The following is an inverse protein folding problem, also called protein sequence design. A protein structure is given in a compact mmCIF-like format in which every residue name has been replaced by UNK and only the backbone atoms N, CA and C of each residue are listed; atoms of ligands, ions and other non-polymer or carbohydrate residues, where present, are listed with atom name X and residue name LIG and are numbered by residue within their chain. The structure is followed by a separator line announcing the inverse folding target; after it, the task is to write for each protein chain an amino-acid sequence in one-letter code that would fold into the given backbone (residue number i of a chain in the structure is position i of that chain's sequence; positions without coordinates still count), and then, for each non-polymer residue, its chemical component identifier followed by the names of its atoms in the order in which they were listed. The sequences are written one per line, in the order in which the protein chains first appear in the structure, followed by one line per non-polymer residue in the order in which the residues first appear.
data_IF_102589590681
#
_entry.id   IF_102589590681
#
_cell.length_a   1.000
_cell.length_b   1.000
_cell.length_c   1.000
_cell.angle_alpha   90.00
_cell.angle_beta   90.00
_cell.angle_gamma   90.00
#
_symmetry.space_group_name_H-M   'P 1'
#
loop_
_entity.id
_entity.type
_entity.pdbx_description
1 polymer ?
#
# COMPACT_ATOMS: atom_id res chain seq x y z
N UNK A 1 -16.21 -22.20 11.14
CA UNK A 1 -16.21 -23.29 10.89
C UNK A 1 -15.09 -23.91 10.36
N UNK A 2 -14.29 -22.76 9.41
CA UNK A 2 -12.87 -23.19 8.94
C UNK A 2 -11.93 -22.27 9.58
N UNK A 3 -12.12 -21.40 10.72
CA UNK A 3 -11.15 -20.57 11.36
C UNK A 3 -10.02 -20.54 11.86
N UNK A 4 -10.40 -22.05 12.24
CA UNK A 4 -8.92 -22.52 12.46
C UNK A 4 -8.03 -23.34 11.85
N UNK A 5 -8.24 -23.62 10.45
CA UNK A 5 -7.59 -23.90 9.40
C UNK A 5 -6.50 -22.77 9.13
N UNK A 6 -5.25 -22.85 8.78
CA UNK A 6 -4.07 -22.21 7.89
C UNK A 6 -4.26 -21.88 6.88
N UNK A 7 -4.65 -23.13 5.81
CA UNK A 7 -4.64 -22.85 4.40
C UNK A 7 -6.00 -21.89 4.52
N UNK A 8 -7.01 -22.13 5.22
CA UNK A 8 -8.06 -20.96 4.77
C UNK A 8 -8.22 -19.96 4.96
N UNK A 9 -7.07 -19.34 6.65
CA UNK A 9 -6.53 -18.11 6.59
C UNK A 9 -5.79 -17.34 5.54
N UNK A 10 -4.94 -18.42 5.03
CA UNK A 10 -4.00 -17.80 3.64
C UNK A 10 -5.14 -16.96 2.83
N UNK A 11 -6.38 -18.25 2.35
CA UNK A 11 -6.83 -17.52 1.24
C UNK A 11 -7.60 -16.67 1.58
N UNK A 12 -8.08 -16.36 2.67
CA UNK A 12 -9.11 -15.42 3.61
C UNK A 12 -8.30 -14.01 3.53
N UNK A 13 -6.99 -14.12 3.41
CA UNK A 13 -5.86 -13.13 3.68
C UNK A 13 -5.73 -12.25 1.80
N UNK A 14 -5.80 -13.55 1.24
CA UNK A 14 -5.67 -13.17 -0.50
C UNK A 14 -6.92 -12.83 -0.81
N UNK A 15 -7.76 -13.70 -0.57
CA UNK A 15 -9.14 -12.75 -1.65
C UNK A 15 -9.80 -11.42 -1.14
N UNK A 16 -9.74 -11.06 0.50
CA UNK A 16 -9.43 -10.00 1.02
C UNK A 16 -8.60 -8.63 0.47
N UNK A 17 -7.09 -9.22 0.75
CA UNK A 17 -6.28 -8.12 -0.11
C UNK A 17 -6.86 -8.25 -1.42
N UNK A 18 -7.29 -8.63 -2.29
CA UNK A 18 -7.53 -8.34 -3.71
C UNK A 18 -8.64 -8.01 -3.94
N UNK A 19 -9.66 -7.98 -2.75
CA UNK A 19 -11.20 -7.08 -2.84
C UNK A 19 -10.80 -5.42 -1.96
N UNK A 20 -9.51 -5.35 -1.23
CA UNK A 20 -9.23 -4.13 -1.25
C UNK A 20 -8.55 -3.75 -2.04
N UNK A 21 -7.38 -4.33 -3.45
CA UNK A 21 -7.21 -3.72 -4.41
C UNK A 21 -8.09 -3.04 -5.23
N UNK A 22 -8.75 -3.71 -5.30
CA UNK A 22 -10.36 -2.97 -6.40
C UNK A 22 -10.69 -1.72 -6.07
N UNK A 23 -11.20 -2.21 -4.35
CA UNK A 23 -11.39 -0.93 -4.10
C UNK A 23 -10.32 0.40 -3.76
N UNK A 24 -9.24 0.51 -3.98
CA UNK A 24 -7.90 1.53 -3.87
C UNK A 24 -8.25 1.77 -5.56
N UNK A 25 -8.49 0.68 -6.89
CA UNK A 25 -8.94 1.27 -8.29
C UNK A 25 -9.98 2.42 -8.06
N UNK A 26 -11.31 1.81 -7.26
CA UNK A 26 -12.41 2.64 -6.91
C UNK A 26 -12.35 4.22 -6.45
N UNK A 27 -11.31 4.30 -5.65
CA UNK A 27 -11.10 5.43 -4.96
C UNK A 27 -10.32 6.48 -6.07
N UNK A 28 -9.17 5.79 -6.40
CA UNK A 28 -8.92 6.18 -7.55
C UNK A 28 -9.68 6.94 -8.51
N UNK A 29 -10.55 6.25 -9.11
CA UNK A 29 -11.48 6.25 -10.29
C UNK A 29 -11.84 7.95 -9.68
N UNK A 30 -12.40 7.96 -8.48
CA UNK A 30 -13.22 9.06 -7.35
C UNK A 30 -12.25 10.45 -7.27
N UNK A 31 -10.75 9.74 -6.77
CA UNK A 31 -10.06 10.83 -6.68
C UNK A 31 -9.90 12.20 -8.20
N UNK A 32 -9.60 11.02 -9.07
CA UNK A 32 -9.06 11.38 -10.32
C UNK A 32 -10.90 12.30 -11.14
N UNK A 33 -11.49 11.82 -10.63
CA UNK A 33 -12.65 12.39 -11.32
C UNK A 33 -12.99 13.99 -10.85
N UNK A 34 -12.87 13.98 -9.21
CA UNK A 34 -13.18 14.96 -7.78
C UNK A 34 -11.96 15.98 -8.12
N UNK A 35 -10.86 15.37 -8.67
CA UNK A 35 -9.72 16.57 -8.89
C UNK A 35 -9.89 17.13 -10.28
N UNK A 36 -10.52 16.41 -11.74
CA UNK A 36 -10.91 17.15 -13.25
C UNK A 36 -12.00 17.80 -12.86
N UNK A 37 -13.22 17.65 -12.10
CA UNK A 37 -13.91 18.86 -11.73
C UNK A 37 -13.89 20.02 -10.29
N UNK A 38 -12.73 19.89 -10.18
CA UNK A 38 -12.31 21.03 -9.20
C UNK A 38 -12.82 20.96 -7.73
N UNK A 39 -13.55 19.65 -7.52
CA UNK A 39 -14.47 19.23 -6.98
C UNK A 39 -13.31 19.23 -4.95
N UNK A 40 -12.94 19.81 -4.78
CA UNK A 40 -12.08 19.88 -3.36
C UNK A 40 -12.46 19.13 -2.51
N UNK A 41 -14.02 18.86 -1.70
CA UNK A 41 -14.55 18.22 -0.83
C UNK A 41 -14.73 16.61 -0.78
N UNK A 42 -14.87 16.58 -2.39
CA UNK A 42 -14.99 14.99 -2.67
C UNK A 42 -13.40 14.64 -2.74
N UNK A 43 -12.74 15.16 -3.34
CA UNK A 43 -11.08 15.04 -3.43
C UNK A 43 -10.79 14.44 -1.89
N UNK A 44 -10.71 15.55 -1.04
CA UNK A 44 -10.67 15.36 0.39
C UNK A 44 -11.04 13.95 0.95
N UNK A 45 -12.66 13.88 0.73
CA UNK A 45 -12.92 12.61 0.87
C UNK A 45 -12.32 11.44 0.33
N UNK A 46 -12.30 11.21 -0.45
CA UNK A 46 -11.81 9.82 -1.58
C UNK A 46 -10.56 9.85 -1.32
N UNK A 47 -9.54 10.87 -1.10
CA UNK A 47 -8.00 10.33 -0.59
C UNK A 47 -7.82 10.43 0.75
N UNK A 48 -8.84 11.32 1.58
CA UNK A 48 -8.94 10.86 3.05
C UNK A 48 -8.70 8.96 3.08
N UNK A 49 -10.37 8.97 2.93
CA UNK A 49 -10.48 7.37 2.50
C UNK A 49 -9.61 6.39 2.20
N UNK A 50 -8.99 6.66 1.18
CA UNK A 50 -7.74 5.96 0.68
C UNK A 50 -6.43 5.40 1.26
N UNK A 51 -6.07 6.94 1.65
CA UNK A 51 -4.60 6.98 2.86
C UNK A 51 -4.90 6.96 3.90
N UNK A 52 -6.35 6.99 4.49
CA UNK A 52 -5.80 6.96 6.16
C UNK A 52 -6.72 5.83 6.65
N UNK A 53 -7.35 4.97 5.49
CA UNK A 53 -8.42 4.03 6.03
C UNK A 53 -7.94 2.79 5.19
N UNK A 54 -8.08 3.02 4.40
CA UNK A 54 -8.23 1.46 3.38
C UNK A 54 -6.93 0.99 3.17
N UNK A 55 -5.48 1.53 2.98
CA UNK A 55 -4.67 1.87 3.31
C UNK A 55 -4.07 1.06 4.34
N UNK A 56 -4.21 1.71 5.43
CA UNK A 56 -3.85 0.82 6.54
C UNK A 56 -4.50 0.07 7.00
N UNK A 57 -5.80 -0.44 6.73
CA UNK A 57 -6.29 -1.73 6.93
C UNK A 57 -6.27 -2.90 6.29
N UNK A 58 -5.56 -2.56 4.85
CA UNK A 58 -4.73 -3.25 3.74
C UNK A 58 -3.37 -3.93 4.46
N UNK A 59 -2.68 -2.96 5.23
CA UNK A 59 -1.37 -3.48 5.79
C UNK A 59 -1.55 -4.01 6.98
N UNK A 60 -2.66 -4.00 8.13
CA UNK A 60 -3.06 -4.94 9.01
C UNK A 60 -4.42 -6.13 8.57
N UNK A 61 -4.64 -6.49 7.54
CA UNK A 61 -4.59 -7.38 7.14
C UNK A 61 -3.40 -7.90 7.21
N UNK A 62 -2.40 -7.77 6.00
CA UNK A 62 -1.01 -8.30 5.37
C UNK A 62 -0.38 -8.58 6.89
N UNK A 63 -0.50 -7.96 7.92
CA UNK A 63 0.48 -7.97 9.02
C UNK A 63 -0.07 -9.20 9.73
N UNK A 64 -1.54 -9.92 9.71
CA UNK A 64 -2.39 -10.94 10.44
C UNK A 64 -1.91 -12.21 9.76
N UNK A 65 -0.97 -12.32 8.57
CA UNK A 65 -0.25 -13.63 8.50
C UNK A 65 0.87 -13.41 7.53
N UNK A 66 1.43 -14.90 8.32
CA UNK A 66 3.77 -14.69 8.48
C UNK A 66 3.84 -14.85 6.77
N UNK A 67 2.91 -15.60 5.55
CA UNK A 67 3.54 -15.08 4.88
C UNK A 67 3.20 -14.12 3.62
N UNK A 68 3.09 -12.58 4.22
CA UNK A 68 2.24 -11.87 3.44
C UNK A 68 3.31 -10.55 4.51
N UNK A 69 4.28 -10.78 5.16
CA UNK A 69 5.10 -9.79 5.74
C UNK A 69 6.13 -9.75 5.32
N UNK A 70 6.46 -7.86 5.36
CA UNK A 70 7.71 -7.42 4.93
C UNK A 70 9.20 -7.58 5.75
N UNK A 71 8.54 -7.87 6.86
CA UNK A 71 10.01 -8.17 7.91
C UNK A 71 9.98 -9.64 7.48
N UNK A 72 9.43 -10.93 7.16
CA UNK A 72 10.41 -12.08 6.80
C UNK A 72 10.95 -12.19 5.44
N UNK A 73 10.75 -11.28 4.80
CA UNK A 73 11.07 -10.91 3.46
C UNK A 73 12.69 -10.36 3.55
N UNK A 74 12.81 -9.92 4.70
CA UNK A 74 13.98 -8.64 4.61
C UNK A 74 14.88 -9.66 6.19
N UNK A 75 14.54 -10.37 6.70
CA UNK A 75 14.96 -11.17 7.65
C UNK A 75 15.80 -12.12 7.36
N UNK A 76 14.65 -13.26 6.39
CA UNK A 76 15.94 -14.02 5.38
C UNK A 76 16.70 -13.76 4.85
N UNK A 77 16.96 -12.42 3.87
CA UNK A 77 17.92 -11.64 3.55
C UNK A 77 19.19 -11.57 4.12
N UNK A 78 18.70 -11.39 5.12
CA UNK A 78 20.17 -11.00 6.16
C UNK A 78 20.84 -12.29 7.09
N UNK A 79 19.58 -12.79 6.91
CA UNK A 79 19.92 -14.59 7.73
C UNK A 79 21.13 -15.44 6.40
N UNK A 80 21.30 -14.81 5.45
CA UNK A 80 21.75 -15.71 4.57
C UNK A 80 23.27 -15.14 4.71
N UNK A 81 23.22 -13.66 5.41
CA UNK A 81 24.72 -13.21 5.01
C UNK A 81 25.68 -13.92 6.34
N UNK A 82 26.72 -13.69 6.22
CA UNK A 82 28.18 -13.99 7.14
C UNK A 82 28.81 -12.71 8.57
N UNK A 83 28.29 -11.95 7.90
CA UNK A 83 28.43 -10.59 8.61
C UNK A 83 27.55 -9.45 8.52
N UNK A 84 27.94 -8.60 9.53
CA UNK A 84 26.68 -7.59 10.11
C UNK A 84 26.45 -6.62 8.85
N UNK A 85 27.98 -6.39 8.20
CA UNK A 85 27.86 -5.32 7.06
C UNK A 85 27.13 -5.95 5.95
N UNK A 86 27.35 -7.73 5.37
CA UNK A 86 26.92 -8.23 4.70
C UNK A 86 25.36 -8.28 4.64
N UNK A 87 25.16 -8.52 6.15
CA UNK A 87 23.00 -8.57 6.35
C UNK A 87 22.71 -6.78 5.70
N UNK A 88 23.20 -5.62 6.08
CA UNK A 88 22.79 -4.28 5.94
C UNK A 88 22.81 -4.90 4.65
N UNK A 89 24.08 -5.16 3.49
CA UNK A 89 23.65 -5.11 1.77
C UNK A 89 22.67 -6.23 1.31
N UNK A 90 22.38 -6.95 2.13
CA UNK A 90 21.49 -7.82 1.52
C UNK A 90 20.18 -7.19 2.13
N UNK A 91 19.89 -6.75 2.74
CA UNK A 91 18.47 -6.34 3.00
C UNK A 91 18.27 -4.80 2.23
N UNK A 92 19.38 -4.13 2.19
CA UNK A 92 19.16 -2.96 1.32
C UNK A 92 18.37 -3.81 -0.44
N UNK A 93 19.07 -4.92 -0.56
CA UNK A 93 19.00 -5.00 -2.49
C UNK A 93 18.06 -5.78 -1.94
N UNK A 94 17.24 -6.77 -0.82
CA UNK A 94 15.82 -7.50 -1.07
C UNK A 94 14.75 -5.97 -0.66
N UNK A 95 15.14 -4.52 -0.13
CA UNK A 95 13.80 -3.76 -0.27
C UNK A 95 14.16 -3.15 -2.02
N UNK A 96 15.25 -2.70 -2.37
CA UNK A 96 15.32 -2.50 -3.90
C UNK A 96 14.60 -3.31 -5.02
N UNK A 97 14.79 -4.74 -5.21
CA UNK A 97 14.48 -5.32 -5.42
C UNK A 97 12.89 -5.75 -5.67
N UNK A 98 11.89 -5.45 -4.63
CA UNK A 98 10.56 -4.90 -4.22
C UNK A 98 9.81 -3.73 -4.78
N UNK A 99 10.80 -2.79 -5.19
CA UNK A 99 10.60 -1.24 -5.33
C UNK A 99 11.42 -0.54 -6.45
N UNK A 100 12.59 -0.21 -6.40
CA UNK A 100 13.20 0.85 -7.75
C UNK A 100 13.68 -0.22 -8.43
N UNK A 101 14.00 -1.33 -8.05
CA UNK A 101 14.92 -2.61 -8.99
C UNK A 101 16.47 -2.03 -9.27
N UNK A 102 16.46 -0.85 -9.66
CA UNK A 102 18.01 0.11 -9.81
C UNK A 102 18.36 0.80 -9.00
N UNK A 103 18.97 1.96 -8.47
CA UNK A 103 19.83 3.08 -8.12
C UNK A 103 18.64 3.94 -8.42
N UNK A 104 18.17 4.52 -9.43
CA UNK A 104 17.19 5.60 -10.13
C UNK A 104 15.79 5.28 -10.21
N UNK A 105 15.18 4.01 -9.79
CA UNK A 105 13.86 3.87 -10.36
C UNK A 105 13.87 3.17 -11.48
N UNK A 106 15.04 2.57 -12.13
CA UNK A 106 14.90 1.69 -13.58
C UNK A 106 14.08 0.96 -13.97
N UNK A 107 13.30 0.32 -13.10
CA UNK A 107 12.56 -0.68 -13.66
C UNK A 107 11.38 -0.62 -12.38
N UNK A 108 11.02 0.58 -12.22
CA UNK A 108 9.99 0.99 -11.13
C UNK A 108 8.96 -0.28 -10.95
N UNK A 109 8.93 -0.45 -9.60
CA UNK A 109 7.60 -1.43 -8.86
C UNK A 109 7.61 -2.67 -10.08
N UNK A 110 8.76 -3.29 -10.65
CA UNK A 110 8.08 -4.45 -11.34
C UNK A 110 8.21 -5.75 -10.66
N UNK A 111 8.58 -5.89 -9.73
CA UNK A 111 8.86 -7.23 -8.89
C UNK A 111 8.09 -6.50 -7.35
N UNK A 112 6.99 -5.68 -7.89
CA UNK A 112 5.94 -4.84 -6.51
C UNK A 112 5.28 -6.31 -5.97
N UNK A 113 5.24 -6.57 -4.25
CA UNK A 113 4.41 -6.95 -3.53
C UNK A 113 3.46 -6.53 -2.46
N UNK A 114 2.75 -6.99 -2.09
CA UNK A 114 1.41 -6.78 -0.76
C UNK A 114 1.95 -7.21 -0.05
N UNK A 115 2.96 -6.42 0.96
CA UNK A 115 3.32 -6.96 1.82
C UNK A 115 3.07 -6.20 3.53
N UNK A 116 2.59 -6.55 4.40
CA UNK A 116 2.32 -5.97 5.76
C UNK A 116 3.89 -4.93 5.94
N UNK A 117 3.99 -3.60 6.29
CA UNK A 117 4.73 -2.78 6.23
C UNK A 117 5.23 -2.30 4.87
N UNK A 118 5.32 -3.09 3.47
CA UNK A 118 5.85 -2.22 2.40
C UNK A 118 4.57 -1.94 2.00
N UNK A 119 2.96 -1.93 2.13
CA UNK A 119 2.04 -1.03 1.78
C UNK A 119 2.05 -0.14 3.52
N UNK A 120 2.01 -0.06 3.91
CA UNK A 120 2.28 1.29 4.98
C UNK A 120 3.15 1.84 4.35
N UNK A 121 4.41 1.80 4.16
CA UNK A 121 5.32 2.63 4.46
C UNK A 121 6.38 2.95 2.89
N UNK A 122 5.46 1.92 1.99
CA UNK A 122 6.13 2.48 0.47
C UNK A 122 5.04 3.25 -0.15
N UNK A 123 3.87 2.04 -0.51
CA UNK A 123 2.65 2.39 -1.29
C UNK A 123 1.86 3.45 -0.75
N UNK A 124 1.14 3.72 0.82
CA UNK A 124 0.70 4.39 1.48
C UNK A 124 1.32 5.79 1.44
N UNK A 125 2.75 5.74 1.48
CA UNK A 125 3.02 7.22 1.19
C UNK A 125 3.55 7.97 0.68
N UNK A 126 3.42 7.35 -0.65
CA UNK A 126 3.27 7.78 -2.29
C UNK A 126 1.88 8.41 -2.30
N UNK A 127 0.55 7.83 -2.01
CA UNK A 127 -0.64 7.43 -2.64
C UNK A 127 -0.86 9.55 -1.51
N UNK A 128 0.10 9.26 -0.20
CA UNK A 128 -0.23 10.34 0.84
C UNK A 128 0.38 11.85 -0.25
N UNK A 129 1.40 11.87 -0.67
CA UNK A 129 2.12 12.53 -1.68
C UNK A 129 1.17 13.06 -2.63
N UNK A 130 0.68 12.07 -3.58
CA UNK A 130 -0.04 12.01 -4.35
C UNK A 130 -1.86 12.94 -3.94
N UNK A 131 -2.30 12.68 -3.42
CA UNK A 131 -3.29 13.56 -2.99
C UNK A 131 -2.96 14.73 -2.36
N UNK A 132 -2.10 14.77 -2.07
CA UNK A 132 -1.63 15.89 -1.03
C UNK A 132 -1.28 17.37 -2.41
N UNK A 133 -0.63 16.54 -2.51
CA UNK A 133 0.03 17.63 -4.30
C UNK A 133 -1.58 17.96 -4.99
N UNK A 134 -2.22 17.13 -5.58
CA UNK A 134 -3.87 17.56 -6.06
C UNK A 134 -4.51 18.21 -5.24
N UNK A 135 -4.68 18.18 -3.86
CA UNK A 135 -5.42 19.24 -3.18
C UNK A 135 -4.26 20.72 -3.07
N UNK A 136 -3.48 20.34 -3.42
CA UNK A 136 -2.62 21.89 -3.11
C UNK A 136 -2.46 22.68 -4.63
N UNK A 137 -2.89 21.69 -5.47
CA UNK A 137 -2.82 22.23 -6.96
C UNK A 137 -4.65 22.90 -7.20
N UNK A 138 -5.24 22.34 -6.42
CA UNK A 138 -6.79 22.96 -6.21
C UNK A 138 -6.63 24.47 -5.38
N UNK A 139 -5.95 24.56 -4.53
CA UNK A 139 -6.28 25.39 -3.60
C UNK A 139 -5.87 26.56 -3.99
N UNK A 140 -4.19 26.32 -5.11
CA UNK A 140 -3.19 27.08 -5.71
C UNK A 140 -3.35 27.41 -6.75
N UNK A 141 -4.63 27.17 -7.13
CA UNK A 141 -4.84 27.46 -8.85
C UNK A 141 -3.89 27.12 -9.65
N UNK A 142 -2.65 26.59 -9.25
CA UNK A 142 -1.56 25.98 -9.87
C UNK A 142 -2.06 24.55 -10.51
N UNK A 143 -1.44 24.09 -12.03
CA UNK A 143 -1.79 22.51 -12.81
C UNK A 143 -1.05 21.95 -11.77
N UNK A 144 -1.49 20.56 -11.86
CA UNK A 144 -0.85 19.14 -11.63
C UNK A 144 0.74 19.44 -12.36
N UNK A 145 1.61 18.99 -11.84
CA UNK A 145 3.23 18.82 -12.87
C UNK A 145 3.54 17.60 -12.83
N UNK A 146 3.86 16.50 -13.62
CA UNK A 146 4.17 15.06 -13.44
C UNK A 146 5.28 14.91 -13.16
N UNK A 147 6.29 16.16 -13.71
CA UNK A 147 7.48 15.60 -13.82
C UNK A 147 8.06 15.88 -12.21
N UNK A 148 7.60 17.37 -11.77
CA UNK A 148 7.72 17.52 -10.12
C UNK A 148 7.12 16.78 -9.03
N UNK A 149 6.27 15.78 -9.50
CA UNK A 149 5.71 14.54 -8.46
C UNK A 149 6.74 13.70 -8.74
N UNK A 150 7.05 12.98 -10.21
CA UNK A 150 8.12 12.01 -10.17
C UNK A 150 9.48 12.32 -9.13
N UNK A 151 9.79 13.41 -9.47
CA UNK A 151 10.92 14.03 -8.36
C UNK A 151 10.89 14.02 -7.17
N UNK A 152 9.81 14.69 -6.56
CA UNK A 152 9.39 14.01 -5.24
C UNK A 152 9.23 12.85 -4.89
N UNK A 153 8.23 11.83 -5.66
CA UNK A 153 7.76 10.82 -5.34
C UNK A 153 9.46 9.66 -5.12
N UNK A 154 9.76 9.73 -5.76
CA UNK A 154 11.43 9.51 -5.94
C UNK A 154 12.22 9.67 -4.70
N UNK A 155 11.86 10.70 -4.07
CA UNK A 155 13.23 11.11 -2.96
C UNK A 155 12.09 10.25 -1.88
N UNK A 156 10.97 9.69 -1.84
CA UNK A 156 9.71 9.00 -0.94
C UNK A 156 10.44 7.76 -0.97
N UNK A 157 10.28 7.23 -2.27
CA UNK A 157 10.66 5.67 -2.69
C UNK A 157 11.79 5.31 -2.40
N UNK A 158 13.01 6.39 -2.07
CA UNK A 158 14.91 6.29 -1.95
C UNK A 158 14.51 6.40 -0.40
N UNK A 159 13.69 6.99 -0.20
CA UNK A 159 13.83 6.73 1.77
C UNK A 159 13.57 5.73 2.32
N UNK A 160 12.56 5.24 1.77
CA UNK A 160 12.09 3.72 2.14
C UNK A 160 13.38 2.55 2.01
N UNK A 161 13.70 2.89 1.16
CA UNK A 161 14.92 1.83 0.62
C UNK A 161 16.27 1.88 2.06
N UNK A 162 16.49 3.25 2.42
CA UNK A 162 18.00 3.97 3.56
C UNK A 162 17.03 3.67 4.77
N UNK A 163 15.77 3.73 4.89
CA UNK A 163 15.36 4.35 6.12
C UNK A 163 15.72 3.25 7.50
N UNK A 164 16.50 2.10 6.96
CA UNK A 164 16.89 1.37 7.96
C UNK A 164 15.81 0.52 9.08
N UNK A 165 14.26 0.87 8.64
CA UNK A 165 13.62 0.28 9.92
C UNK A 165 13.21 -1.27 9.47
N UNK A 166 13.47 -1.32 11.02
CA UNK A 166 13.20 -2.74 11.30
C UNK A 166 11.15 -3.34 11.22
N UNK A 167 11.24 -4.31 10.56
CA UNK A 167 9.81 -4.49 10.29
C UNK A 167 9.40 -5.71 10.68
N UNK A 168 8.11 -6.29 11.95
CA UNK A 168 8.21 -7.81 12.31
C UNK A 168 7.96 -8.41 11.10
N UNK A 169 8.80 -9.53 11.77
CA UNK A 169 8.92 -10.99 10.69
C UNK A 169 7.36 -12.28 11.47
N UNK A 170 6.95 -11.73 12.44
CA UNK A 170 5.78 -12.24 13.24
C UNK A 170 4.76 -11.55 13.10
N UNK A 171 3.45 -12.50 12.86
CA UNK A 171 2.39 -12.14 12.52
C UNK A 171 1.43 -11.12 13.83
N UNK A 172 0.93 -10.18 13.81
CA UNK A 172 -0.18 -9.05 14.61
C UNK A 172 -1.49 -9.46 14.12
N UNK A 173 -2.69 -9.39 15.36
CA UNK A 173 -4.10 -9.64 15.06
C UNK A 173 -4.38 -10.76 14.29
N UNK A 174 -5.63 -10.72 14.89
CA UNK A 174 -6.71 -11.69 14.57
C UNK A 174 -6.91 -11.67 12.08
N UNK A 175 -6.70 -12.37 11.64
CA UNK A 175 -6.90 -12.62 10.21
C UNK A 175 -8.60 -12.56 10.18
N UNK A 176 -9.30 -13.06 10.77
CA UNK A 176 -10.57 -13.44 10.42
C UNK A 176 -11.55 -12.25 11.22
N UNK A 177 -11.23 -11.31 12.12
CA UNK A 177 -12.06 -10.24 12.55
C UNK A 177 -11.65 -8.98 11.57
N UNK A 178 -10.19 -9.20 11.14
CA UNK A 178 -9.40 -7.98 10.25
C UNK A 178 -10.76 -8.09 9.21
N UNK A 179 -10.50 -8.92 8.65
CA UNK A 179 -11.38 -9.41 6.94
C UNK A 179 -12.82 -9.26 7.29
N UNK A 180 -13.50 -9.63 8.57
CA UNK A 180 -14.51 -9.51 8.82
C UNK A 180 -14.77 -7.67 9.02
N UNK A 181 -13.81 -7.11 9.52
CA UNK A 181 -14.30 -5.59 9.48
C UNK A 181 -14.31 -4.90 8.32
N UNK A 182 -13.31 -5.44 7.62
CA UNK A 182 -12.97 -4.81 6.22
C UNK A 182 -14.11 -4.90 4.94
N UNK A 183 -14.35 -6.39 5.27
CA UNK A 183 -15.55 -6.47 4.52
C UNK A 183 -17.32 -5.58 5.15
N UNK A 184 -17.23 -6.02 6.07
CA UNK A 184 -19.09 -4.66 6.81
C UNK A 184 -18.46 -3.34 6.31
N UNK A 185 -17.21 -2.74 6.51
CA UNK A 185 -17.16 -1.60 6.29
C UNK A 185 -17.33 -0.65 4.70
N UNK A 186 -16.73 -1.75 4.03
CA UNK A 186 -16.62 -1.48 2.63
C UNK A 186 -17.59 -2.05 1.47
N UNK A 187 -17.79 -3.13 2.02
CA UNK A 187 -18.73 -4.07 1.36
C UNK A 187 -20.21 -3.59 0.30
N UNK A 188 -20.86 -2.83 1.83
CA UNK A 188 -22.18 -2.09 1.25
C UNK A 188 -22.16 -1.20 0.48
N UNK A 189 -21.07 -0.19 0.27
CA UNK A 189 -20.94 0.90 -0.65
C UNK A 189 -20.13 0.12 -2.01
N UNK A 190 -19.43 -0.52 -1.84
CA UNK A 190 -19.11 -1.52 -3.26
C UNK A 190 -20.02 -1.78 -3.80
N UNK A 191 -20.94 -2.73 -2.93
CA UNK A 191 -22.17 -3.59 -3.81
C UNK A 191 -23.24 -1.98 -4.37
N UNK A 192 -23.60 -0.84 -3.75
CA UNK A 192 -24.22 0.07 -4.27
C UNK A 192 -23.68 0.80 -5.73
N UNK A 193 -21.93 0.87 -5.85
CA UNK A 193 -21.51 1.44 -6.88
C UNK A 193 -21.33 0.67 -7.89
N UNK A 194 -21.71 -0.82 -7.90
CA UNK A 194 -21.39 -2.32 -8.99
C UNK A 194 -22.89 -1.92 -9.55
N UNK A 195 -24.02 -2.03 -8.57
CA UNK A 195 -25.33 -1.72 -9.18
C UNK A 195 -25.71 -0.61 -10.04
N UNK A 196 -25.54 0.51 -9.57
CA UNK A 196 -25.04 1.38 -10.52
C UNK A 196 -24.88 2.04 -11.48
N UNK A 197 -24.04 0.68 -12.11
CA UNK A 197 -23.70 0.89 -13.57
C UNK A 197 -22.09 1.62 -13.97
N UNK A 198 -21.30 1.30 -14.42
CA UNK A 198 -20.55 2.56 -15.29
C UNK A 198 -21.08 3.72 -15.32
N UNK A 199 -20.72 5.26 -15.09
CA UNK A 199 -20.97 6.11 -15.23
C UNK A 199 -20.51 6.93 -16.57
#
# INVERSE_FOLDING_TARGET
ELGSSPTFLYDLVDVTRQAAQQLVSDYYLSIRQAFQSHALPELLTAGGVLVYDLLPELDSLLSSHSLFLLGRWLENARAMATSDREAEQYELNARNQVTLWGPSGNILDYANKQLGGLVLDYYSVRWSLFVSVLVESLNSGRPFHQDQFNQAVLQVERGFIYNKKHYPAVPAGDTMEISKKLFLKYYPSALRRSLAGPA
#
